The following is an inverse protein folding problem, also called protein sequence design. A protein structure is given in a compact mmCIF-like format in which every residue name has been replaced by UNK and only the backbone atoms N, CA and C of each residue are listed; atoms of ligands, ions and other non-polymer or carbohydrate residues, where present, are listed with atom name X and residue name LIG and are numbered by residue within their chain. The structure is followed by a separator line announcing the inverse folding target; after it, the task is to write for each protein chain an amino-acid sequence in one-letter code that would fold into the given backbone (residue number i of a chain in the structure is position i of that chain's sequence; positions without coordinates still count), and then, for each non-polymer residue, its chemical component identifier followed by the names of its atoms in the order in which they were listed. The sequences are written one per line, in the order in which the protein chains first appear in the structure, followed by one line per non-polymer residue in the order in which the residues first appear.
data_IF_276722944195
#
_entry.id   IF_276722944195
#
_cell.length_a   1.000
_cell.length_b   1.000
_cell.length_c   1.000
_cell.angle_alpha   90.00
_cell.angle_beta   90.00
_cell.angle_gamma   90.00
#
_symmetry.space_group_name_H-M   'P 1'
#
loop_
_entity.id
_entity.type
_entity.pdbx_description
1 polymer ?
#
# COMPACT_ATOMS: atom_id res chain seq x y z
N UNK A 1 19.66 33.27 28.33
CA UNK A 1 19.03 32.92 27.04
C UNK A 1 19.19 31.61 26.46
N UNK A 2 18.15 30.30 26.69
CA UNK A 2 18.33 29.46 26.66
C UNK A 2 17.77 29.36 25.37
N UNK A 3 17.90 28.77 24.04
CA UNK A 3 17.74 28.51 22.72
C UNK A 3 17.39 27.08 22.97
N UNK A 4 16.25 27.34 22.91
CA UNK A 4 15.13 25.88 22.28
C UNK A 4 15.92 24.92 20.81
N UNK A 5 16.00 23.82 21.42
CA UNK A 5 16.49 23.13 19.96
C UNK A 5 15.24 22.70 19.36
N UNK A 6 14.16 23.38 18.86
CA UNK A 6 13.21 23.03 18.15
C UNK A 6 13.32 21.33 17.40
N UNK A 7 13.89 20.35 18.00
CA UNK A 7 13.63 19.02 17.46
C UNK A 7 12.52 18.81 15.99
N UNK A 8 13.13 19.15 15.11
CA UNK A 8 12.01 19.30 13.60
C UNK A 8 11.22 17.40 13.59
N UNK A 9 10.59 17.30 14.31
CA UNK A 9 9.79 16.03 14.36
C UNK A 9 9.31 15.75 12.96
N UNK A 10 10.18 15.16 12.14
CA UNK A 10 9.83 14.99 10.90
C UNK A 10 8.17 13.93 10.90
N UNK A 11 6.99 14.50 10.57
CA UNK A 11 5.90 14.04 10.31
C UNK A 11 5.97 12.18 9.82
N UNK A 12 5.35 11.34 10.35
CA UNK A 12 5.92 10.12 10.02
C UNK A 12 5.02 10.10 8.69
N UNK A 13 5.35 9.46 7.40
CA UNK A 13 4.61 9.05 6.38
C UNK A 13 3.26 8.04 6.55
N UNK A 14 2.43 7.67 6.01
CA UNK A 14 1.39 7.41 6.26
C UNK A 14 1.44 5.77 5.85
N UNK A 15 2.48 5.07 5.33
CA UNK A 15 3.37 4.44 5.12
C UNK A 15 4.28 3.98 6.22
N UNK A 16 4.80 4.40 6.84
CA UNK A 16 5.15 4.60 7.96
C UNK A 16 4.38 4.73 9.05
N UNK A 17 3.50 4.74 9.34
CA UNK A 17 2.60 4.81 10.33
C UNK A 17 1.42 3.13 10.13
N UNK A 18 1.23 3.18 8.89
CA UNK A 18 0.68 1.64 8.83
C UNK A 18 1.75 0.35 8.92
N UNK A 19 3.14 0.57 8.60
CA UNK A 19 4.37 -0.04 9.11
C UNK A 19 4.09 -0.22 10.70
N UNK A 20 4.44 0.79 11.20
CA UNK A 20 4.03 0.99 12.82
C UNK A 20 3.16 -0.15 13.59
N UNK A 21 1.59 -0.01 13.12
CA UNK A 21 1.14 -0.68 13.37
C UNK A 21 0.94 -2.08 13.17
N UNK A 22 1.34 -2.33 11.99
CA UNK A 22 1.35 -3.79 11.20
C UNK A 22 2.72 -4.54 12.42
N UNK A 23 3.24 -3.82 12.57
CA UNK A 23 4.74 -4.48 13.62
C UNK A 23 4.52 -4.59 15.01
N UNK A 24 3.17 -3.85 15.01
CA UNK A 24 2.71 -4.04 16.97
C UNK A 24 1.38 -5.22 17.32
N UNK A 25 1.27 -5.89 15.93
CA UNK A 25 0.55 -6.70 15.53
C UNK A 25 1.15 -7.96 15.85
N UNK A 26 0.06 -9.07 17.13
CA UNK A 26 1.15 -10.64 17.46
C UNK A 26 -0.24 -11.39 17.38
N UNK A 27 0.50 -12.25 16.62
CA UNK A 27 -0.44 -13.67 16.50
C UNK A 27 -0.12 -14.68 17.24
N UNK A 28 -1.04 -15.29 18.31
CA UNK A 28 -0.81 -16.21 19.04
C UNK A 28 -0.48 -18.21 18.18
N UNK A 29 -1.45 -17.59 17.13
CA UNK A 29 -0.88 -19.20 16.28
C UNK A 29 0.07 -19.42 15.75
N UNK A 30 1.04 -20.43 15.63
CA UNK A 30 2.36 -20.43 15.57
C UNK A 30 3.00 -20.50 13.77
N UNK A 31 1.55 -21.29 13.46
CA UNK A 31 1.43 -21.32 11.58
C UNK A 31 1.34 -19.55 11.13
N UNK A 32 0.91 -18.80 11.74
CA UNK A 32 0.78 -17.36 11.28
C UNK A 32 1.73 -16.86 11.29
N UNK A 33 2.24 -16.50 12.93
CA UNK A 33 4.17 -16.43 12.96
C UNK A 33 4.73 -17.24 11.88
N UNK A 34 5.10 -18.36 11.47
CA UNK A 34 5.81 -18.69 10.25
C UNK A 34 5.84 -18.37 9.18
N UNK A 35 3.98 -18.03 9.18
CA UNK A 35 3.54 -17.68 7.91
C UNK A 35 4.21 -15.85 7.44
N UNK A 36 4.10 -15.28 8.44
CA UNK A 36 4.67 -14.05 8.41
C UNK A 36 5.76 -13.74 8.49
N UNK A 37 6.45 -14.67 9.22
CA UNK A 37 8.35 -14.90 9.01
C UNK A 37 8.57 -15.17 7.74
N UNK A 38 8.13 -16.05 7.17
CA UNK A 38 8.10 -16.52 5.68
C UNK A 38 8.57 -15.44 4.67
N UNK A 39 7.79 -14.82 4.95
CA UNK A 39 7.18 -13.51 3.97
C UNK A 39 8.42 -12.62 4.14
N UNK A 40 8.49 -12.19 5.46
CA UNK A 40 9.71 -11.26 5.78
C UNK A 40 11.25 -11.65 5.19
N UNK A 41 11.67 -13.09 5.22
CA UNK A 41 12.60 -13.53 5.04
C UNK A 41 12.95 -13.71 3.19
N UNK A 42 11.70 -14.08 2.72
CA UNK A 42 11.21 -14.07 1.00
C UNK A 42 11.81 -13.28 0.93
N UNK A 43 10.96 -11.86 1.00
CA UNK A 43 11.04 -10.48 0.47
C UNK A 43 12.73 -9.66 0.89
N UNK A 44 13.15 -9.65 1.95
CA UNK A 44 14.72 -9.32 2.65
C UNK A 44 15.07 -9.77 2.73
N UNK A 45 15.42 -11.21 3.12
CA UNK A 45 15.97 -12.06 3.17
C UNK A 45 16.88 -12.25 2.37
N UNK A 46 18.47 -12.60 3.02
CA UNK A 46 19.52 -12.80 2.21
C UNK A 46 19.64 -14.64 2.96
N UNK A 47 19.57 -15.52 2.54
CA UNK A 47 20.96 -16.34 2.75
C UNK A 47 22.13 -16.69 2.70
N UNK A 48 22.85 -16.64 3.04
CA UNK A 48 24.67 -16.82 2.98
C UNK A 48 25.24 -18.37 3.52
N UNK A 49 26.12 -18.67 2.85
CA UNK A 49 26.52 -20.06 2.87
C UNK A 49 28.21 -19.96 3.24
N UNK A 50 28.47 -20.55 4.45
CA UNK A 50 29.94 -19.76 4.70
C UNK A 50 31.19 -20.87 3.80
N UNK A 51 32.03 -20.96 4.45
CA UNK A 51 33.03 -22.14 4.62
C UNK A 51 32.16 -23.25 5.60
N UNK A 52 32.80 -24.56 5.06
CA UNK A 52 32.15 -25.78 5.77
C UNK A 52 30.23 -25.89 5.81
N UNK A 53 29.66 -25.38 4.50
CA UNK A 53 28.17 -25.26 4.63
C UNK A 53 27.53 -24.90 5.63
N UNK A 54 27.92 -23.75 6.18
CA UNK A 54 27.36 -22.88 7.51
C UNK A 54 26.16 -22.00 7.10
N UNK A 55 25.16 -22.36 7.24
CA UNK A 55 24.06 -21.44 6.48
C UNK A 55 23.94 -20.30 7.71
N UNK A 56 23.71 -19.16 7.27
CA UNK A 56 23.31 -17.99 8.01
C UNK A 56 22.38 -17.26 7.23
N UNK A 57 21.31 -16.59 8.12
CA UNK A 57 19.92 -15.74 7.69
C UNK A 57 20.32 -14.63 7.84
N UNK A 58 19.82 -13.65 6.83
CA UNK A 58 20.57 -12.06 6.83
C UNK A 58 19.32 -11.32 6.65
N UNK A 59 18.59 -10.38 7.82
CA UNK A 59 17.54 -9.80 6.90
C UNK A 59 17.90 -8.11 7.43
N UNK A 60 18.11 -7.32 6.05
CA UNK A 60 17.96 -6.01 6.05
C UNK A 60 16.88 -4.96 5.78
N UNK A 61 16.59 -4.47 6.76
CA UNK A 61 15.36 -3.37 6.57
C UNK A 61 16.11 -1.85 6.62
N UNK A 62 15.17 -0.68 6.17
CA UNK A 62 15.60 0.76 6.54
C UNK A 62 14.75 0.82 7.62
N UNK A 63 13.70 0.43 8.23
CA UNK A 63 12.06 0.29 8.87
C UNK A 63 12.66 -0.29 10.66
N UNK A 64 13.18 0.66 11.38
CA UNK A 64 12.64 -0.01 12.61
C UNK A 64 11.76 -0.75 13.24
N UNK A 65 10.78 -0.88 12.28
CA UNK A 65 9.21 -1.24 13.50
C UNK A 65 9.77 -3.12 12.49
N UNK A 66 9.92 -2.88 11.19
CA UNK A 66 10.17 -4.04 10.88
C UNK A 66 10.95 -4.91 11.13
N UNK A 67 12.42 -4.50 11.75
CA UNK A 67 13.34 -5.03 12.48
C UNK A 67 12.98 -5.42 13.91
N UNK A 68 12.59 -4.86 14.56
CA UNK A 68 11.98 -5.06 15.87
C UNK A 68 10.74 -6.23 15.50
N UNK A 69 9.88 -6.48 14.93
CA UNK A 69 9.02 -7.01 14.06
C UNK A 69 9.30 -8.91 14.01
N UNK A 70 10.94 -8.74 13.17
CA UNK A 70 11.87 -9.67 13.02
C UNK A 70 12.20 -10.22 13.96
N UNK A 71 12.55 -9.34 15.21
CA UNK A 71 13.64 -9.93 16.30
C UNK A 71 12.64 -10.82 17.08
N UNK A 72 11.41 -10.27 16.95
CA UNK A 72 10.45 -10.13 17.75
C UNK A 72 9.57 -12.25 18.03
N UNK A 73 9.77 -12.32 16.47
CA UNK A 73 9.27 -13.15 15.56
C UNK A 73 10.16 -14.34 16.00
N UNK A 74 11.57 -14.32 15.88
CA UNK A 74 12.76 -15.57 15.96
C UNK A 74 12.70 -15.64 17.87
N UNK A 75 13.00 -14.46 18.30
CA UNK A 75 12.94 -14.58 19.79
C UNK A 75 11.58 -15.53 20.48
N UNK A 76 10.54 -15.31 20.34
CA UNK A 76 9.20 -16.02 20.60
C UNK A 76 8.99 -16.72 19.74
N UNK A 77 8.97 -17.07 18.57
CA UNK A 77 8.91 -18.47 17.80
C UNK A 77 9.56 -19.75 18.01
N UNK A 78 11.19 -19.33 18.29
CA UNK A 78 12.00 -19.88 18.26
C UNK A 78 13.14 -20.24 19.41
N UNK A 79 13.01 -18.78 19.87
CA UNK A 79 14.05 -18.60 21.21
C UNK A 79 15.41 -18.12 20.98
N UNK A 80 15.34 -17.91 19.38
CA UNK A 80 17.16 -17.70 18.73
C UNK A 80 17.19 -16.03 19.09
N UNK A 81 18.51 -15.77 19.60
CA UNK A 81 18.84 -14.57 19.52
C UNK A 81 19.75 -14.19 18.12
N UNK A 82 19.48 -12.95 17.83
CA UNK A 82 19.79 -12.40 16.58
C UNK A 82 21.22 -11.29 16.71
N UNK A 83 22.60 -11.10 16.23
CA UNK A 83 22.79 -9.97 15.93
C UNK A 83 22.29 -9.33 15.04
N UNK A 84 22.78 -7.84 16.10
CA UNK A 84 21.95 -6.74 15.35
C UNK A 84 23.05 -5.58 14.92
N UNK A 85 22.84 -5.49 13.74
CA UNK A 85 24.50 -3.98 13.19
C UNK A 85 23.11 -2.90 12.67
N UNK A 86 23.74 -1.64 13.38
CA UNK A 86 22.87 -0.80 12.29
C UNK A 86 24.08 0.41 11.65
N UNK A 87 23.48 0.62 10.46
CA UNK A 87 24.82 1.32 9.64
C UNK A 87 23.87 2.32 9.16
N UNK A 88 24.92 3.33 8.91
CA UNK A 88 24.13 5.19 9.19
C UNK A 88 25.08 5.37 7.19
N UNK A 89 24.04 5.42 6.70
CA UNK A 89 24.60 5.74 5.52
C UNK A 89 24.83 6.93 5.41
N UNK A 90 26.48 7.39 4.68
CA UNK A 90 27.17 8.76 5.07
C UNK A 90 26.67 9.60 4.25
N UNK A 91 26.33 9.37 2.99
CA UNK A 91 25.98 9.98 1.70
C UNK A 91 24.35 10.52 1.97
N UNK A 92 23.56 9.40 2.33
CA UNK A 92 22.04 9.95 2.41
C UNK A 92 21.56 9.83 3.66
N UNK A 93 22.08 9.62 4.90
CA UNK A 93 21.99 9.66 5.95
C UNK A 93 20.87 8.77 6.42
N UNK A 94 20.31 7.28 5.80
CA UNK A 94 19.17 6.60 5.87
C UNK A 94 20.49 5.82 6.65
N UNK A 95 19.69 5.54 8.29
CA UNK A 95 19.64 4.28 8.99
C UNK A 95 18.84 2.44 8.45
N UNK A 96 20.08 1.91 8.51
CA UNK A 96 20.10 0.24 7.76
C UNK A 96 20.26 -0.53 9.28
N UNK A 97 19.43 -1.25 9.21
CA UNK A 97 19.11 -2.06 10.32
C UNK A 97 19.70 -3.39 9.65
N UNK A 98 20.48 -5.03 10.34
CA UNK A 98 20.80 -5.79 9.61
C UNK A 98 20.65 -6.42 10.83
N UNK A 99 19.93 -7.86 10.49
CA UNK A 99 19.72 -9.01 12.01
C UNK A 99 20.50 -10.19 11.20
N UNK A 100 21.21 -10.82 12.09
CA UNK A 100 21.57 -11.95 11.47
C UNK A 100 21.62 -12.82 12.29
N UNK A 101 21.40 -14.28 12.22
CA UNK A 101 21.63 -15.54 12.45
C UNK A 101 22.70 -16.31 12.22
N UNK A 102 23.49 -16.44 13.22
CA UNK A 102 25.26 -16.78 12.40
C UNK A 102 24.63 -18.35 12.49
N UNK A 103 24.41 -18.86 13.26
CA UNK A 103 25.10 -20.42 14.32
C UNK A 103 23.91 -21.26 12.94
N UNK A 104 24.71 -22.39 12.34
CA UNK A 104 24.05 -23.06 11.54
C UNK A 104 23.24 -23.84 11.10
N UNK A 105 22.77 -24.56 12.88
CA UNK A 105 21.09 -24.77 13.35
C UNK A 105 20.27 -24.08 13.55
N UNK A 106 20.16 -23.39 14.03
CA UNK A 106 19.28 -21.92 13.86
C UNK A 106 18.89 -21.70 12.97
N UNK A 107 19.81 -21.25 11.98
CA UNK A 107 19.28 -20.79 10.11
C UNK A 107 18.57 -21.47 9.64
N UNK A 108 18.89 -23.08 9.90
CA UNK A 108 18.79 -24.50 9.36
C UNK A 108 16.71 -24.64 10.17
N UNK A 109 16.82 -24.51 11.29
CA UNK A 109 15.71 -24.98 12.14
C UNK A 109 14.88 -23.40 11.59
N UNK A 110 14.77 -22.73 11.20
CA UNK A 110 13.91 -21.40 10.94
C UNK A 110 13.71 -21.35 9.21
N UNK A 111 14.77 -21.65 8.63
CA UNK A 111 14.38 -22.42 6.77
C UNK A 111 13.94 -23.24 7.16
N UNK A 112 14.06 -24.70 7.17
CA UNK A 112 12.81 -25.82 7.38
C UNK A 112 11.32 -25.64 7.68
N UNK A 113 11.72 -24.51 9.25
CA UNK A 113 10.09 -24.41 9.39
C UNK A 113 9.60 -23.42 8.82
N UNK A 114 9.74 -22.47 7.91
CA UNK A 114 9.15 -21.57 7.02
C UNK A 114 9.07 -22.47 5.61
N UNK A 115 9.93 -23.59 5.75
CA UNK A 115 9.36 -23.70 4.16
C UNK A 115 10.13 -23.56 2.72
N UNK A 116 11.22 -22.59 3.37
CA UNK A 116 12.50 -22.06 2.39
C UNK A 116 13.61 -23.16 1.57
N UNK A 117 13.27 -24.42 2.30
CA UNK A 117 14.15 -25.24 1.61
C UNK A 117 13.43 -26.26 0.74
N UNK A 118 13.90 -26.79 -0.14
CA UNK A 118 13.59 -27.91 -1.43
C UNK A 118 13.47 -29.26 -0.20
N UNK A 119 13.20 -30.60 -1.35
CA UNK A 119 12.97 -31.67 -1.14
C UNK A 119 14.31 -31.95 -0.48
N UNK A 120 15.29 -31.78 -0.62
CA UNK A 120 16.52 -32.29 -0.93
C UNK A 120 17.39 -31.44 0.38
N UNK A 121 17.04 -30.52 1.16
CA UNK A 121 17.27 -29.39 2.23
C UNK A 121 18.34 -28.50 1.78
N UNK A 122 17.99 -28.18 -0.04
CA UNK A 122 18.44 -27.17 -0.22
C UNK A 122 17.91 -26.08 -0.36
N UNK A 123 18.50 -24.29 -0.40
CA UNK A 123 17.66 -23.42 -0.10
C UNK A 123 17.12 -23.45 -1.41
N UNK A 124 15.92 -23.07 -1.31
CA UNK A 124 14.93 -22.76 -2.94
C UNK A 124 15.66 -21.66 -3.75
N UNK A 125 15.44 -21.72 -5.34
CA UNK A 125 16.00 -20.72 -5.85
C UNK A 125 15.16 -19.02 -5.41
N UNK A 126 16.42 -18.10 -5.05
CA UNK A 126 15.13 -17.03 -4.71
C UNK A 126 14.42 -16.67 -3.08
N UNK A 127 14.81 -17.95 -2.76
CA UNK A 127 13.82 -18.42 -1.29
C UNK A 127 12.55 -18.15 -1.75
N UNK A 128 12.03 -18.30 -2.72
CA UNK A 128 10.46 -18.64 -3.38
C UNK A 128 9.95 -19.67 -2.38
N UNK A 129 8.52 -19.74 -1.70
CA UNK A 129 7.74 -20.84 -0.88
C UNK A 129 7.49 -21.61 -1.93
N UNK A 130 8.92 -22.72 -1.99
CA UNK A 130 8.13 -24.11 -2.20
C UNK A 130 7.04 -25.12 -1.46
N UNK A 131 5.75 -25.45 -2.60
CA UNK A 131 4.68 -25.74 -2.05
C UNK A 131 3.65 -24.75 -0.67
N UNK A 132 2.98 -24.58 -1.03
CA UNK A 132 1.71 -23.77 -0.48
C UNK A 132 1.38 -24.21 1.20
N UNK A 133 2.23 -24.65 1.79
CA UNK A 133 1.81 -26.23 2.99
C UNK A 133 2.22 -24.40 3.61
N UNK A 134 2.74 -23.56 4.07
CA UNK A 134 2.90 -22.27 5.08
C UNK A 134 1.34 -21.66 4.97
N UNK A 135 1.11 -21.33 3.55
CA UNK A 135 -0.32 -20.43 3.74
C UNK A 135 -1.69 -21.72 3.39
N UNK A 136 -2.16 -22.64 4.15
CA UNK A 136 -3.01 -23.26 4.01
C UNK A 136 -4.27 -23.25 4.64
N UNK A 137 -4.14 -21.83 5.52
CA UNK A 137 -5.21 -21.56 5.83
C UNK A 137 -5.72 -19.67 5.42
N UNK A 138 -6.81 -19.47 5.24
CA UNK A 138 -6.62 -18.19 5.15
C UNK A 138 -5.62 -17.15 5.77
N UNK A 139 -6.08 -17.76 7.38
CA UNK A 139 -5.17 -16.43 8.50
C UNK A 139 -3.72 -16.83 7.72
N UNK A 140 -2.79 -17.57 7.60
CA UNK A 140 -1.75 -17.59 7.25
C UNK A 140 -1.57 -17.03 5.93
N UNK A 141 -2.38 -16.76 5.06
CA UNK A 141 -2.39 -15.86 3.81
C UNK A 141 -2.68 -14.51 4.58
N UNK A 142 -3.67 -14.50 5.50
CA UNK A 142 -3.54 -13.11 5.96
C UNK A 142 -1.66 -12.42 6.21
N UNK A 143 -1.41 -13.52 7.64
CA UNK A 143 0.21 -13.35 8.29
C UNK A 143 1.11 -12.96 7.10
N UNK A 144 1.15 -13.94 6.21
CA UNK A 144 2.01 -13.54 4.87
C UNK A 144 2.02 -12.68 4.22
N UNK A 145 0.81 -11.91 3.58
CA UNK A 145 0.73 -10.72 3.10
C UNK A 145 1.08 -9.40 3.80
N UNK A 146 0.27 -9.41 5.35
CA UNK A 146 1.47 -8.40 6.17
C UNK A 146 2.64 -8.43 6.55
N UNK A 147 3.30 -9.87 6.01
CA UNK A 147 5.28 -9.92 6.27
C UNK A 147 5.53 -9.49 5.21
N UNK A 148 5.24 -9.54 4.04
CA UNK A 148 5.12 -9.00 2.56
C UNK A 148 5.33 -7.46 2.90
N UNK A 149 4.28 -6.75 2.88
CA UNK A 149 3.99 -5.08 3.13
C UNK A 149 5.82 -4.62 4.26
N UNK A 150 5.29 -5.68 5.21
CA UNK A 150 6.13 -5.10 6.57
C UNK A 150 7.74 -4.73 5.81
N UNK A 151 7.77 -6.13 4.74
CA UNK A 151 9.33 -6.11 4.22
C UNK A 151 9.62 -5.06 3.30
N UNK A 152 8.61 -4.99 2.46
CA UNK A 152 8.93 -4.38 0.73
C UNK A 152 7.82 -3.36 0.26
N UNK A 153 6.61 -3.41 1.27
CA UNK A 153 5.39 -2.54 0.72
C UNK A 153 5.86 -0.80 0.89
N UNK A 154 4.87 -0.25 0.12
CA UNK A 154 4.78 0.96 0.67
C UNK A 154 3.24 1.14 0.22
N UNK A 155 2.65 2.14 0.73
CA UNK A 155 1.20 2.75 0.22
C UNK A 155 1.49 4.44 -0.22
N UNK A 156 0.49 5.23 -0.81
CA UNK A 156 1.11 6.43 -0.88
C UNK A 156 -0.29 6.71 0.34
N UNK A 157 -0.14 8.19 0.42
CA UNK A 157 -0.99 9.32 0.97
C UNK A 157 -2.17 9.31 0.59
N UNK A 158 -3.64 8.75 1.62
CA UNK A 158 -4.74 8.55 0.59
C UNK A 158 -5.41 9.80 0.32
N UNK A 159 -4.93 11.08 0.58
CA UNK A 159 -5.21 12.71 0.21
C UNK A 159 -4.82 12.52 -0.50
N UNK A 160 -3.36 12.10 -1.12
CA UNK A 160 -3.15 12.55 -2.93
C UNK A 160 -3.51 11.23 -3.84
N UNK A 161 -3.04 10.28 -3.40
CA UNK A 161 -3.14 9.01 -4.26
C UNK A 161 -4.07 7.78 -3.72
N UNK A 162 -5.15 7.33 -4.12
CA UNK A 162 -5.17 5.30 -3.98
C UNK A 162 -3.34 4.68 -4.91
N UNK A 163 -3.30 4.11 -3.77
CA UNK A 163 -1.35 3.03 -4.77
C UNK A 163 -1.33 2.66 -3.38
N UNK A 164 -0.95 1.12 -3.56
CA UNK A 164 -0.20 0.18 -2.54
C UNK A 164 -0.05 -0.63 -3.51
N UNK A 165 1.60 -1.05 -2.87
CA UNK A 165 2.52 -2.00 -3.42
C UNK A 165 3.55 -2.48 -2.98
N UNK A 166 3.85 -3.38 -3.51
CA UNK A 166 4.53 -4.40 -2.62
C UNK A 166 5.78 -4.68 -3.70
N UNK A 167 7.02 -4.92 -3.55
CA UNK A 167 8.25 -4.81 -4.08
C UNK A 167 8.69 -6.52 -4.27
N UNK A 168 8.90 -7.02 -5.42
CA UNK A 168 9.73 -8.55 -5.20
C UNK A 168 11.31 -8.53 -5.94
N UNK A 169 11.70 -9.42 -5.94
CA UNK A 169 12.90 -9.40 -6.90
C UNK A 169 13.05 -10.01 -7.83
N UNK A 170 12.10 -11.18 -7.89
CA UNK A 170 11.65 -11.74 -8.76
C UNK A 170 10.22 -12.14 -9.63
N UNK A 171 10.13 -12.74 -10.50
CA UNK A 171 8.51 -12.60 -11.07
C UNK A 171 7.77 -13.75 -10.08
N UNK A 172 8.12 -15.28 -9.77
CA UNK A 172 7.60 -16.36 -9.44
C UNK A 172 7.03 -15.24 -8.00
N UNK A 173 7.86 -15.07 -7.12
CA UNK A 173 7.30 -14.38 -5.98
C UNK A 173 6.30 -13.14 -6.20
N UNK A 174 6.53 -12.26 -6.95
CA UNK A 174 5.29 -11.58 -7.62
C UNK A 174 4.01 -12.07 -7.75
N UNK A 175 3.98 -13.01 -8.90
CA UNK A 175 3.12 -14.11 -9.24
C UNK A 175 2.19 -14.92 -8.06
N UNK A 176 3.11 -15.39 -7.01
CA UNK A 176 2.74 -15.99 -5.77
C UNK A 176 2.18 -15.00 -5.01
N UNK A 177 2.64 -14.23 -4.73
CA UNK A 177 1.96 -13.06 -3.45
C UNK A 177 0.49 -12.59 -4.50
N UNK A 178 0.90 -12.27 -5.62
CA UNK A 178 -0.61 -11.86 -6.27
C UNK A 178 -1.83 -12.78 -6.43
N UNK A 179 -1.38 -14.11 -6.47
CA UNK A 179 -2.74 -15.14 -6.46
C UNK A 179 -3.15 -15.36 -4.68
N UNK A 180 -2.17 -15.17 -3.67
CA UNK A 180 -2.46 -14.91 -2.29
C UNK A 180 -3.73 -13.71 -2.34
N UNK A 181 -3.27 -12.10 -2.63
CA UNK A 181 -3.85 -11.31 -2.40
C UNK A 181 -5.57 -11.57 -3.01
N UNK A 182 -5.02 -11.97 -4.30
CA UNK A 182 -6.41 -12.75 -5.31
C UNK A 182 -7.13 -13.51 -4.54
N UNK A 183 -6.57 -14.47 -3.75
CA UNK A 183 -7.39 -15.69 -3.64
C UNK A 183 -8.72 -14.68 -2.54
N UNK A 184 -8.69 -13.56 -1.77
CA UNK A 184 -9.74 -12.69 -1.29
C UNK A 184 -10.42 -11.94 -2.02
N UNK A 185 -10.71 -11.72 -3.02
CA UNK A 185 -11.53 -11.48 -4.00
C UNK A 185 -11.01 -10.13 -4.48
N UNK A 186 -9.60 -9.81 -4.56
CA UNK A 186 -8.84 -8.72 -4.98
C UNK A 186 -8.56 -8.72 -6.13
N UNK A 187 -7.79 -7.59 -7.02
CA UNK A 187 -7.87 -7.29 -8.34
C UNK A 187 -6.67 -7.00 -8.19
N UNK A 188 -5.69 -7.59 -7.64
CA UNK A 188 -4.06 -7.20 -7.44
C UNK A 188 -3.42 -7.40 -8.60
N UNK A 189 -2.69 -6.64 -9.60
CA UNK A 189 -1.83 -6.60 -11.12
C UNK A 189 -0.31 -6.71 -10.38
N UNK A 190 0.15 -7.22 -11.41
CA UNK A 190 1.80 -7.14 -11.49
C UNK A 190 2.37 -6.33 -12.56
N UNK A 191 3.76 -5.65 -12.19
CA UNK A 191 3.90 -4.76 -12.95
C UNK A 191 5.59 -4.82 -13.06
N UNK A 192 6.25 -5.12 -14.39
CA UNK A 192 7.63 -4.73 -14.31
C UNK A 192 8.30 -3.31 -14.24
N UNK A 193 8.92 -3.21 -12.99
CA UNK A 193 9.65 -1.56 -12.99
C UNK A 193 11.17 -1.56 -13.07
N UNK A 194 12.03 -1.47 -13.19
CA UNK A 194 13.41 -1.46 -13.84
C UNK A 194 13.54 -2.99 -13.76
N UNK A 195 14.17 -3.55 -12.81
CA UNK A 195 14.78 -4.74 -12.49
C UNK A 195 13.87 -5.54 -11.59
N UNK A 196 12.89 -4.86 -10.76
CA UNK A 196 11.68 -5.49 -10.26
C UNK A 196 10.25 -5.72 -10.18
N UNK A 197 9.75 -7.03 -9.93
CA UNK A 197 8.35 -6.88 -9.92
C UNK A 197 7.65 -6.25 -8.81
N UNK A 198 6.67 -5.50 -9.14
CA UNK A 198 5.75 -4.96 -8.13
C UNK A 198 4.32 -5.38 -8.05
N UNK A 199 3.65 -5.80 -7.05
CA UNK A 199 2.17 -5.93 -7.01
C UNK A 199 1.66 -5.33 -6.73
N UNK A 200 0.47 -4.42 -7.45
CA UNK A 200 -0.30 -2.92 -6.65
C UNK A 200 -1.41 -3.38 -6.41
N UNK A 201 -2.11 -2.20 -5.95
CA UNK A 201 -3.79 -2.25 -6.22
C UNK A 201 -3.85 -0.18 -6.33
N UNK A 202 -4.67 -0.09 -7.09
CA UNK A 202 -4.66 0.99 -7.40
C UNK A 202 -6.54 2.04 -7.08
N UNK A 203 -7.01 0.97 -6.34
CA UNK A 203 -8.92 0.75 -6.43
C UNK A 203 -8.70 1.39 -4.77
N UNK A 204 -9.31 2.70 -3.99
CA UNK A 204 -9.78 2.88 -2.80
C UNK A 204 -10.40 1.88 -2.00
N UNK A 205 -11.45 1.53 -2.72
CA UNK A 205 -12.39 -0.07 -2.16
C UNK A 205 -11.27 -0.91 -1.80
N UNK A 206 -10.27 -1.45 -2.71
CA UNK A 206 -9.65 -2.82 -2.75
C UNK A 206 -8.55 -3.02 -2.02
N UNK A 207 -8.14 -1.11 -1.49
CA UNK A 207 -7.06 -1.23 -1.01
C UNK A 207 -7.57 -0.92 0.59
N UNK A 208 -8.69 -0.63 0.82
CA UNK A 208 -9.50 -0.57 2.11
C UNK A 208 -9.54 -2.49 2.72
N UNK A 209 -9.90 -3.30 1.94
CA UNK A 209 -10.40 -4.21 2.21
C UNK A 209 -8.76 -5.00 2.31
N UNK A 210 -7.49 -4.59 1.82
CA UNK A 210 -6.42 -5.01 2.00
C UNK A 210 -5.56 -4.96 3.20
N UNK A 211 -5.92 -3.59 4.06
CA UNK A 211 -5.93 -2.82 5.17
C UNK A 211 -6.74 -4.13 5.96
N UNK A 212 -8.25 -4.08 5.59
CA UNK A 212 -8.44 -5.49 6.91
C UNK A 212 -8.17 -6.59 7.06
N UNK A 213 -7.59 -7.02 5.29
CA UNK A 213 -6.83 -8.57 5.59
C UNK A 213 -5.81 -8.93 6.05
N UNK A 214 -4.38 -7.27 6.48
CA UNK A 214 -3.78 -7.46 6.90
C UNK A 214 -3.96 -6.91 8.70
N UNK A 215 -5.04 -6.96 8.83
CA UNK A 215 -5.44 -6.24 10.47
C UNK A 215 -4.91 -4.95 10.90
N UNK A 216 -5.10 -4.16 9.80
CA UNK A 216 -4.57 -2.46 10.28
C UNK A 216 -5.65 -1.37 10.48
N UNK A 217 -6.34 -2.09 11.66
CA UNK A 217 -7.84 -1.19 11.95
C UNK A 217 -7.74 0.54 11.57
N UNK A 218 -6.27 1.05 12.28
CA UNK A 218 -6.47 2.35 12.48
C UNK A 218 -5.87 2.68 10.72
N UNK A 219 -4.85 2.67 10.05
CA UNK A 219 -4.32 2.99 8.67
C UNK A 219 -6.19 2.75 7.94
N UNK A 220 -7.22 1.76 8.08
CA UNK A 220 -8.22 1.32 7.35
C UNK A 220 -9.47 2.69 7.64
N UNK A 221 -9.36 3.01 8.91
CA UNK A 221 -10.05 3.98 9.36
C UNK A 221 -9.64 5.40 8.68
N UNK A 222 -8.34 6.15 8.57
CA UNK A 222 -7.95 7.02 8.25
C UNK A 222 -8.16 7.11 6.75
N UNK A 223 -7.88 5.79 6.09
CA UNK A 223 -8.36 5.59 5.21
C UNK A 223 -9.84 5.75 4.19
N UNK A 224 -10.67 5.44 4.70
CA UNK A 224 -11.78 5.31 4.99
C UNK A 224 -12.62 6.98 4.89
N UNK A 225 -12.10 7.31 6.24
CA UNK A 225 -11.98 9.18 6.48
C UNK A 225 -11.87 9.84 5.37
N UNK A 226 -10.66 9.55 5.05
CA UNK A 226 -10.62 10.68 3.08
C UNK A 226 -11.06 10.03 2.54
N UNK A 227 -11.46 8.92 1.75
CA UNK A 227 -12.41 8.29 0.79
C UNK A 227 -14.13 9.04 1.13
N UNK A 228 -14.56 9.24 2.11
CA UNK A 228 -15.84 9.81 2.40
C UNK A 228 -15.43 11.46 2.01
N UNK A 229 -15.01 12.05 2.81
CA UNK A 229 -14.77 13.36 2.28
C UNK A 229 -14.54 13.89 1.18
N UNK A 230 -13.39 12.79 0.26
CA UNK A 230 -13.07 13.05 -1.39
C UNK A 230 -14.71 12.88 -1.99
N UNK A 231 -15.42 12.13 -1.43
CA UNK A 231 -16.72 11.77 -2.52
C UNK A 231 -18.00 12.82 -2.23
N UNK A 232 -17.62 13.09 -0.63
CA UNK A 232 -18.42 14.25 -0.48
C UNK A 232 -18.45 15.43 -1.64
N UNK A 233 -16.90 16.19 -1.34
CA UNK A 233 -16.37 17.10 -1.96
C UNK A 233 -16.63 17.48 -3.81
N UNK A 234 -16.65 15.74 -3.91
CA UNK A 234 -17.13 15.22 -5.13
C UNK A 234 -18.56 15.73 -6.10
N UNK A 235 -19.31 15.25 -4.71
CA UNK A 235 -21.00 15.17 -4.80
C UNK A 235 -21.23 16.81 -4.71
N UNK A 236 -20.73 18.01 -4.08
CA UNK A 236 -20.65 18.88 -4.12
C UNK A 236 -20.39 20.03 -5.31
N UNK A 237 -18.72 19.34 -5.40
CA UNK A 237 -18.54 19.99 -6.80
C UNK A 237 -19.26 19.88 -8.35
N UNK A 238 -19.89 18.48 -7.99
CA UNK A 238 -20.80 18.26 -9.58
C UNK A 238 -21.88 19.09 -9.29
N UNK A 239 -22.37 19.47 -8.22
CA UNK A 239 -23.86 20.10 -7.73
C UNK A 239 -23.47 21.47 -8.16
N UNK A 240 -22.70 22.05 -7.92
CA UNK A 240 -21.94 23.05 -7.78
C UNK A 240 -21.99 23.63 -9.94
N UNK A 241 -21.03 22.74 -10.43
CA UNK A 241 -21.09 22.66 -11.79
C UNK A 241 -21.92 23.07 -12.83
N UNK A 242 -22.92 22.06 -12.52
CA UNK A 242 -24.34 21.80 -12.90
C UNK A 242 -25.31 22.91 -12.84
N UNK A 243 -25.39 23.83 -11.79
CA UNK A 243 -26.38 25.01 -11.47
C UNK A 243 -25.21 25.88 -12.13
N UNK A 244 -24.75 25.94 -11.82
CA UNK A 244 -23.16 26.99 -12.66
C UNK A 244 -23.44 27.35 -14.54
N UNK A 245 -23.56 25.10 -14.90
CA UNK A 245 -23.77 25.56 -16.39
C UNK A 245 -25.52 25.74 -16.60
N UNK A 246 -26.24 25.66 -15.83
CA UNK A 246 -27.37 25.66 -15.96
C UNK A 246 -28.09 27.42 -16.26
N UNK A 247 -27.21 28.13 -15.15
CA UNK A 247 -27.34 29.55 -15.10
C UNK A 247 -26.48 30.36 -16.54
N UNK A 248 -25.44 29.28 -17.10
CA UNK A 248 -25.03 29.85 -18.02
C UNK A 248 -25.91 29.85 -19.83
N UNK A 249 -26.76 28.52 -19.35
CA UNK A 249 -27.80 28.26 -20.66
C UNK A 249 -28.57 28.94 -20.44
N UNK A 250 -29.38 29.58 -19.24
CA UNK A 250 -30.30 30.51 -19.49
C UNK A 250 -29.88 31.75 -19.52
N UNK A 251 -28.90 32.15 -19.13
CA UNK A 251 -28.03 33.93 -19.83
C UNK A 251 -28.05 33.76 -21.32
N UNK A 252 -27.50 32.90 -21.75
CA UNK A 252 -27.07 32.94 -22.90
C UNK A 252 -28.37 32.73 -23.94
N UNK A 253 -29.41 31.85 -23.56
CA UNK A 253 -30.40 31.60 -24.42
C UNK A 253 -31.33 33.15 -24.20
N UNK A 254 -31.38 34.18 -23.26
CA UNK A 254 -31.42 35.03 -22.91
C UNK A 254 -31.33 36.64 -23.65
N UNK A 255 -29.84 36.47 -23.69
CA UNK A 255 -28.90 37.55 -24.04
C UNK A 255 -29.79 36.68 -25.95
N UNK A 256 -29.69 36.02 -26.25
CA UNK A 256 -30.01 35.91 -27.76
C UNK A 256 -31.12 36.22 -28.10
N UNK A 257 -32.14 35.84 -27.11
CA UNK A 257 -33.39 36.07 -27.61
C UNK A 257 -33.59 37.67 -27.56
N UNK A 258 -32.99 38.72 -26.73
CA UNK A 258 -32.70 40.22 -26.43
C UNK A 258 -32.31 40.53 -27.74
N UNK A 259 -31.17 40.03 -28.32
CA UNK A 259 -30.86 40.22 -29.53
C UNK A 259 -31.85 40.12 -30.76
N UNK A 260 -32.54 38.67 -30.63
CA UNK A 260 -33.22 38.47 -31.48
C UNK A 260 -34.49 39.59 -31.29
N UNK A 261 -35.04 39.96 -30.47
CA UNK A 261 -36.08 40.99 -30.17
C UNK A 261 -35.55 42.65 -31.02
N UNK A 262 -34.49 42.74 -30.60
CA UNK A 262 -34.08 44.30 -31.27
C UNK A 262 -33.63 44.03 -32.44
N UNK A 263 -33.06 42.90 -32.78
CA UNK A 263 -33.59 42.72 -34.27
C UNK A 263 -34.84 42.87 -35.27
N UNK A 264 -35.79 42.36 -34.94
CA UNK A 264 -36.61 42.23 -35.11
C UNK A 264 -37.65 44.03 -35.20
N UNK A 265 -37.39 44.61 -34.09
CA UNK A 265 -37.26 46.05 -33.88
C UNK A 265 -37.13 47.20 -34.77
N UNK A 266 -35.69 46.43 -35.20
CA UNK A 266 -35.35 47.57 -36.13
C UNK A 266 -35.66 47.16 -37.83
N UNK A 267 -35.85 45.97 -37.61
CA UNK A 267 -36.26 45.73 -39.75
C UNK A 267 -37.51 45.60 -39.75
N UNK A 268 -38.38 45.10 -39.26
CA UNK A 268 -39.74 44.52 -39.03
C UNK A 268 -40.80 45.29 -38.56
N UNK A 269 -40.27 45.95 -37.32
CA UNK A 269 -41.63 46.31 -36.13
C UNK A 269 -41.82 45.18 -35.23
N UNK A 270 -42.19 45.29 -34.05
CA UNK A 270 -42.80 44.55 -33.21
C UNK A 270 -44.41 44.53 -33.35
N UNK A 271 -44.91 45.62 -34.00
CA UNK A 271 -46.44 45.52 -34.09
C UNK A 271 -46.77 44.60 -35.09
N UNK A 272 -45.68 44.27 -35.92
CA UNK A 272 -45.85 42.88 -36.84
C UNK A 272 -45.79 41.45 -36.25
N UNK A 273 -45.69 41.47 -35.41
CA UNK A 273 -45.64 40.20 -34.26
C UNK A 273 -47.04 39.71 -33.96
N UNK A 274 -47.47 38.28 -33.57
CA UNK A 274 -48.39 38.22 -33.41
C UNK A 274 -48.72 38.42 -31.62
N UNK A 275 -50.08 38.90 -31.19
CA UNK A 275 -50.14 39.15 -30.25
C UNK A 275 -49.43 38.71 -28.90
N UNK A 276 -49.35 37.08 -28.97
CA UNK A 276 -48.62 36.86 -28.06
C UNK A 276 -47.64 37.11 -27.98
N UNK A 277 -46.67 36.93 -29.01
CA UNK A 277 -45.26 37.78 -29.05
C UNK A 277 -44.91 38.88 -28.79
N UNK A 278 -45.75 39.62 -29.09
CA UNK A 278 -45.85 41.28 -28.81
C UNK A 278 -45.37 41.41 -27.32
N UNK A 279 -46.32 40.98 -26.78
CA UNK A 279 -46.03 41.37 -24.44
C UNK A 279 -45.19 40.49 -24.29
N UNK A 280 -44.30 39.71 -24.85
CA UNK A 280 -43.56 39.11 -24.78
C UNK A 280 -42.17 39.88 -24.66
N UNK A 281 -41.82 40.90 -26.09
CA UNK A 281 -40.95 41.54 -26.65
C UNK A 281 -41.22 43.19 -26.15
N UNK A 282 -41.95 43.45 -25.28
CA UNK A 282 -42.34 44.44 -24.68
C UNK A 282 -41.85 45.00 -23.61
#
# INVERSE_FOLDING_TARGET
MQKERNGNKQEMTFSGKLKEELSRQWQEARHCQLAELAAIISMCGKVSIGSRDNYSVKVRTENISVARKYFTLLRKTFNICTETFVTRNKTKGNIAYTLIVKQHDDAMRILQAVKLLDSYGEIAEELSLLQNLVLQHGCCKRAFIRGAFLATGSISNPEKSYHIEIVCAAEQKAEQLKEIINSFELDAKVIVRKKSYVVYLKEGSQIVDLLNIMEAPVALMEMENVRILKEMRNIVNRKANCEVANINKTVSASLKQVEDIEYIRETIGLHKLPEGLQEIAE
#
